data_IF_117207504584
#
_entry.id   IF_117207504584
#
_cell.length_a   1.000
_cell.length_b   1.000
_cell.length_c   1.000
_cell.angle_alpha   90.00
_cell.angle_beta   90.00
_cell.angle_gamma   90.00
#
_symmetry.space_group_name_H-M   'P 1'
#
loop_
_entity.id
_entity.type
_entity.pdbx_description
1 polymer ?
#
# COMPACT_ATOMS: atom_id res chain seq x y z
N UNK A 1 24.89 9.05 -5.27
CA UNK A 1 24.80 7.28 -4.89
C UNK A 1 24.61 7.09 -6.44
N UNK A 2 25.07 6.29 -7.51
CA UNK A 2 24.10 5.89 -8.46
C UNK A 2 22.85 5.38 -8.27
N UNK A 3 22.20 5.62 -9.28
CA UNK A 3 20.08 5.03 -9.32
C UNK A 3 19.97 3.68 -8.98
N UNK A 4 21.07 2.76 -9.85
CA UNK A 4 21.09 1.53 -9.13
C UNK A 4 21.53 1.19 -7.89
N UNK A 5 22.12 2.31 -7.35
CA UNK A 5 22.52 1.47 -5.56
C UNK A 5 21.59 2.17 -4.97
N UNK A 6 20.73 3.22 -4.92
CA UNK A 6 19.28 3.82 -4.07
C UNK A 6 18.50 2.92 -4.53
N UNK A 7 17.59 2.96 -5.35
CA UNK A 7 16.81 1.39 -5.29
C UNK A 7 17.15 -0.26 -4.91
N UNK A 8 18.28 -0.18 -5.06
CA UNK A 8 18.63 -1.54 -4.41
C UNK A 8 18.60 -1.31 -3.07
N UNK A 9 18.64 -0.24 -2.39
CA UNK A 9 18.72 0.43 -0.73
C UNK A 9 17.02 0.49 -0.37
N UNK A 10 16.07 0.94 -1.38
CA UNK A 10 15.18 1.36 -0.84
C UNK A 10 14.54 0.15 -1.18
N UNK A 11 14.57 -1.21 -2.17
CA UNK A 11 13.97 -2.32 -1.80
C UNK A 11 14.30 -2.97 -0.36
N UNK A 12 15.46 -3.31 -0.27
CA UNK A 12 16.14 -3.80 0.82
C UNK A 12 15.60 -3.49 2.34
N UNK A 13 15.37 -2.03 2.50
CA UNK A 13 14.33 -1.36 3.40
C UNK A 13 12.90 -1.89 3.35
N UNK A 14 12.47 -1.86 2.08
CA UNK A 14 11.04 -2.26 2.01
C UNK A 14 10.67 -3.64 2.27
N UNK A 15 11.57 -4.35 1.92
CA UNK A 15 11.29 -5.88 2.43
C UNK A 15 11.64 -6.01 4.28
N UNK A 16 12.39 -5.36 4.66
CA UNK A 16 12.63 -5.91 5.67
C UNK A 16 11.57 -5.01 6.85
N UNK A 17 10.78 -3.86 6.19
CA UNK A 17 10.67 -2.42 7.10
C UNK A 17 9.05 -2.02 6.28
N UNK A 18 8.35 -2.37 5.12
CA UNK A 18 7.32 -2.06 4.70
C UNK A 18 6.10 -2.85 4.94
N UNK A 19 5.27 -1.75 5.36
CA UNK A 19 4.14 -2.34 5.59
C UNK A 19 3.40 -3.41 4.45
N UNK A 20 3.42 -4.54 4.95
CA UNK A 20 2.91 -6.09 3.58
C UNK A 20 1.25 -6.23 3.86
N UNK A 21 0.78 -5.88 5.26
CA UNK A 21 -0.47 -6.45 5.85
C UNK A 21 -1.72 -5.06 5.79
N UNK A 22 -1.87 -4.36 4.95
CA UNK A 22 -2.85 -3.37 4.15
C UNK A 22 -3.63 -4.44 3.15
N UNK A 23 -4.75 -4.36 3.94
CA UNK A 23 -5.74 -5.17 3.26
C UNK A 23 -5.76 -5.24 1.69
N UNK A 24 -5.83 -3.83 0.99
CA UNK A 24 -5.73 -3.67 -0.44
C UNK A 24 -4.65 -4.57 -1.01
N UNK A 25 -3.64 -4.40 -0.17
CA UNK A 25 -2.73 -5.13 -0.68
C UNK A 25 -1.96 -6.48 -0.66
N UNK A 26 -3.48 -7.31 -0.07
CA UNK A 26 -3.64 -9.15 -0.30
C UNK A 26 -4.26 -9.23 -1.59
N UNK A 27 -3.93 -10.26 -2.25
CA UNK A 27 -4.99 -10.72 -3.31
C UNK A 27 -5.54 -9.66 -4.31
N UNK A 28 -4.35 -8.68 -4.64
CA UNK A 28 -4.15 -7.79 -5.22
C UNK A 28 -5.25 -7.64 -6.89
N UNK A 29 -6.04 -6.97 -6.97
CA UNK A 29 -6.79 -6.50 -8.43
C UNK A 29 -6.44 -5.47 -8.52
N UNK A 30 -6.97 -4.94 -9.62
CA UNK A 30 -6.66 -3.61 -9.95
C UNK A 30 -8.51 -2.90 -9.63
N UNK A 31 -9.21 -3.17 -9.27
CA UNK A 31 -10.35 -2.67 -8.33
C UNK A 31 -10.10 -2.51 -6.77
N UNK A 32 -9.70 -3.40 -6.13
CA UNK A 32 -8.91 -3.27 -5.22
C UNK A 32 -7.91 -2.16 -4.86
N UNK A 33 -7.05 -2.20 -5.74
CA UNK A 33 -5.93 -0.91 -5.68
C UNK A 33 -6.34 0.62 -6.16
N UNK A 34 -7.19 0.40 -7.26
CA UNK A 34 -7.84 1.49 -7.68
C UNK A 34 -8.82 2.31 -6.67
N UNK A 35 -9.46 1.44 -5.55
CA UNK A 35 -10.49 1.95 -4.88
C UNK A 35 -9.78 1.94 -3.66
N UNK A 36 -8.43 1.80 -3.20
CA UNK A 36 -7.82 2.14 -2.36
C UNK A 36 -7.03 3.07 -2.51
N UNK A 37 -6.49 3.67 -3.57
CA UNK A 37 -5.53 4.86 -4.27
C UNK A 37 -6.71 6.13 -3.58
N UNK A 38 -8.06 5.89 -4.44
CA UNK A 38 -9.29 6.76 -3.71
C UNK A 38 -9.58 7.36 -2.87
N UNK A 39 -9.44 6.55 -1.99
CA UNK A 39 -9.71 6.29 -0.40
C UNK A 39 -8.70 7.05 0.27
N UNK A 40 -7.26 6.71 -0.28
CA UNK A 40 -6.15 7.11 0.41
C UNK A 40 -6.04 8.70 -0.32
N UNK A 41 -6.68 9.49 -0.87
CA UNK A 41 -6.83 11.32 -1.12
C UNK A 41 -7.21 11.63 0.21
N UNK A 42 -6.15 12.34 0.52
CA UNK A 42 -6.31 13.76 1.43
C UNK A 42 -6.65 12.73 2.51
N UNK A 43 -6.56 11.39 2.87
CA UNK A 43 -7.22 10.91 4.57
C UNK A 43 -5.68 10.33 4.78
N UNK A 44 -5.75 9.21 6.04
CA UNK A 44 -4.88 8.71 6.67
C UNK A 44 -4.93 7.27 6.21
N UNK A 45 -3.73 6.26 5.84
CA UNK A 45 -4.19 4.89 6.42
C UNK A 45 -4.46 4.42 7.36
N UNK A 46 -4.61 4.77 8.34
CA UNK A 46 -5.90 3.85 9.63
C UNK A 46 -7.00 4.51 9.87
N UNK A 47 -7.11 5.38 9.09
CA UNK A 47 -8.55 6.29 8.82
C UNK A 47 -9.24 5.17 8.13
N UNK A 48 -8.62 4.54 6.70
CA UNK A 48 -8.82 4.14 5.56
C UNK A 48 -9.29 2.40 5.72
N UNK A 49 -8.62 2.11 6.49
CA UNK A 49 -8.83 0.56 7.01
C UNK A 49 -10.35 -0.35 6.80
N UNK A 50 -10.71 0.82 7.82
CA UNK A 50 -12.02 0.01 8.40
C UNK A 50 -13.37 0.56 7.30
N UNK A 51 -12.82 1.27 6.67
CA UNK A 51 -14.12 1.89 5.47
C UNK A 51 -13.38 0.89 4.13
N UNK A 52 -11.96 0.67 3.88
CA UNK A 52 -12.20 -0.54 2.91
C UNK A 52 -12.51 -1.59 3.08
N UNK A 53 -12.24 -2.35 4.31
CA UNK A 53 -12.45 -3.79 4.86
C UNK A 53 -14.36 -3.85 4.65
N UNK A 54 -15.29 -2.57 5.33
CA UNK A 54 -16.62 -2.95 5.03
C UNK A 54 -16.99 -2.33 3.26
N UNK A 55 -16.13 -1.96 3.13
CA UNK A 55 -17.21 -2.03 1.45
C UNK A 55 -16.90 -2.80 0.55
N UNK A 56 -15.76 -3.93 0.99
CA UNK A 56 -15.25 -5.50 0.06
C UNK A 56 -16.07 -6.55 0.99
N UNK A 57 -16.53 -6.46 1.48
CA UNK A 57 -17.67 -7.42 2.37
C UNK A 57 -18.90 -6.93 1.74
#
# INVERSE_FOLDING_TARGET
MQASQFSAQVLDWYDKYGRKTLPWQIDKTPYKVWLSEVMLQQTQVATVIPYFERFMA
#
